data_IF_457459469899
#
_entry.id   IF_457459469899
#
_cell.length_a   1.000
_cell.length_b   1.000
_cell.length_c   1.000
_cell.angle_alpha   90.00
_cell.angle_beta   90.00
_cell.angle_gamma   90.00
#
_symmetry.space_group_name_H-M   'P 1'
#
loop_
_entity.id
_entity.type
_entity.pdbx_description
1 polymer ?
#
# COMPACT_ATOMS: atom_id res chain seq x y z
N UNK A 1 16.26 6.31 -19.15
CA UNK A 1 15.53 6.06 -19.61
C UNK A 1 14.78 5.13 -18.60
N UNK A 2 13.63 5.44 -18.42
CA UNK A 2 13.09 4.64 -17.44
C UNK A 2 11.74 4.40 -17.91
N UNK A 3 11.10 2.72 -17.93
CA UNK A 3 10.12 1.69 -18.50
C UNK A 3 8.78 2.72 -18.39
N UNK A 4 7.93 3.08 -18.28
CA UNK A 4 6.57 3.18 -18.00
C UNK A 4 6.04 1.89 -16.91
N UNK A 5 6.59 0.76 -18.13
CA UNK A 5 5.80 -0.46 -17.45
C UNK A 5 6.63 -1.14 -16.12
N UNK A 6 7.67 -0.86 -15.81
CA UNK A 6 7.99 -1.00 -14.52
C UNK A 6 7.48 -0.26 -13.59
N UNK A 7 7.23 0.94 -13.38
CA UNK A 7 6.62 1.38 -12.32
C UNK A 7 5.27 0.68 -12.19
N UNK A 8 4.42 1.29 -13.26
CA UNK A 8 3.17 -0.28 -13.19
C UNK A 8 3.15 -1.24 -12.64
N UNK A 9 3.61 -1.75 -12.81
CA UNK A 9 4.08 -3.36 -12.52
C UNK A 9 4.47 -3.50 -10.92
N UNK A 10 5.43 -2.46 -10.36
CA UNK A 10 5.56 -2.00 -8.89
C UNK A 10 4.62 -1.52 -8.34
N UNK A 11 3.67 -0.86 -8.79
CA UNK A 11 2.47 -0.56 -8.13
C UNK A 11 1.31 -1.17 -7.99
N UNK A 12 0.81 -1.85 -8.85
CA UNK A 12 0.31 -3.24 -8.86
C UNK A 12 0.47 -4.11 -8.02
N UNK A 13 1.90 -4.73 -7.59
CA UNK A 13 2.44 -5.42 -6.26
C UNK A 13 2.01 -4.82 -4.98
N UNK A 14 2.17 -3.54 -4.83
CA UNK A 14 1.92 -2.46 -3.56
C UNK A 14 0.35 -2.46 -3.49
N UNK A 15 -0.58 -2.98 -4.29
CA UNK A 15 -2.19 -2.71 -4.23
C UNK A 15 -2.77 -3.82 -3.36
N UNK A 16 -3.81 -3.51 -2.64
CA UNK A 16 -4.84 -4.35 -2.35
C UNK A 16 -5.88 -4.77 -3.09
N UNK A 17 -6.40 -5.79 -3.76
CA UNK A 17 -7.25 -5.56 -4.66
C UNK A 17 -8.72 -4.71 -4.28
N UNK A 18 -9.49 -4.14 -4.94
CA UNK A 18 -10.51 -3.31 -4.66
C UNK A 18 -11.77 -3.96 -3.91
N UNK A 19 -11.81 -4.04 -2.49
CA UNK A 19 -13.17 -4.81 -1.90
C UNK A 19 -14.01 -4.12 -1.93
N UNK A 20 -15.22 -5.12 -1.92
CA UNK A 20 -16.47 -4.25 -1.60
C UNK A 20 -17.14 -3.80 -0.69
N UNK A 21 -15.50 -3.59 0.65
CA UNK A 21 -16.00 -3.09 2.08
C UNK A 21 -14.61 -2.69 1.95
N UNK A 22 -14.62 -1.32 3.17
CA UNK A 22 -13.59 -0.94 3.85
C UNK A 22 -12.81 -1.82 4.26
N UNK A 23 -13.11 -3.02 5.24
CA UNK A 23 -12.34 -3.99 6.01
C UNK A 23 -12.13 -5.16 4.93
N UNK A 24 -11.04 -6.07 4.69
CA UNK A 24 -10.92 -7.36 3.95
C UNK A 24 -11.03 -8.38 4.86
N UNK A 25 -11.69 -9.38 4.40
CA UNK A 25 -12.13 -10.05 4.51
C UNK A 25 -11.42 -10.86 6.37
N UNK A 26 -11.91 -11.48 6.62
CA UNK A 26 -11.28 -12.21 8.11
C UNK A 26 -9.89 -12.95 7.95
N UNK A 27 -10.42 -13.85 7.08
CA UNK A 27 -9.09 -14.74 6.83
C UNK A 27 -7.47 -13.87 6.21
N UNK A 28 -7.64 -12.90 5.40
CA UNK A 28 -6.75 -12.33 4.94
C UNK A 28 -6.16 -11.20 6.28
N UNK A 29 -7.09 -10.25 7.29
CA UNK A 29 -6.58 -9.95 7.97
C UNK A 29 -6.05 -10.90 9.13
N UNK A 30 -6.58 -11.70 9.71
CA UNK A 30 -5.76 -13.13 10.38
C UNK A 30 -4.31 -12.94 10.09
N UNK A 31 -3.85 -13.32 8.65
CA UNK A 31 -3.09 -13.80 7.80
C UNK A 31 -1.96 -12.32 7.73
N UNK A 32 -2.47 -11.34 7.07
CA UNK A 32 -1.57 -10.42 7.30
C UNK A 32 -1.04 -9.76 9.09
N UNK A 33 -1.78 -10.24 9.90
CA UNK A 33 -1.74 -10.33 11.33
C UNK A 33 -0.90 -10.74 12.11
N UNK A 34 -0.80 -12.04 11.60
CA UNK A 34 0.32 -13.41 11.91
C UNK A 34 1.79 -12.89 11.14
N UNK A 35 1.35 -12.54 9.96
CA UNK A 35 3.10 -12.26 9.27
C UNK A 35 3.50 -10.71 9.73
N UNK A 36 3.00 -10.35 11.15
CA UNK A 36 3.50 -8.90 11.45
C UNK A 36 3.27 -7.73 10.25
N UNK A 37 2.33 -7.86 9.81
CA UNK A 37 1.88 -6.25 9.29
C UNK A 37 1.14 -5.27 10.13
N UNK A 38 1.65 -4.20 9.75
CA UNK A 38 0.24 -3.15 10.66
C UNK A 38 -0.12 -1.93 9.82
N UNK A 39 -1.46 -1.53 10.41
CA UNK A 39 -2.18 -1.15 9.44
C UNK A 39 -2.02 0.33 10.70
N UNK A 40 -1.74 1.52 9.15
CA UNK A 40 -1.98 2.76 9.72
C UNK A 40 -2.51 3.72 8.87
N UNK A 41 -3.57 4.36 9.98
CA UNK A 41 -4.06 6.02 9.30
C UNK A 41 -3.66 6.95 8.11
N UNK A 42 -4.31 7.00 7.02
CA UNK A 42 -3.76 7.68 6.09
C UNK A 42 -2.94 9.22 6.22
N UNK A 43 -3.89 10.14 6.86
CA UNK A 43 -3.53 11.49 7.56
C UNK A 43 -2.82 11.50 8.13
N UNK A 44 -2.71 9.98 9.12
CA UNK A 44 -1.44 9.63 10.22
C UNK A 44 -0.01 9.45 9.25
N UNK A 45 -0.12 9.01 8.16
CA UNK A 45 0.80 8.29 6.95
C UNK A 45 1.58 9.51 6.75
N UNK A 46 0.18 10.35 6.24
CA UNK A 46 0.64 11.36 5.20
C UNK A 46 1.37 12.88 6.01
N UNK A 47 1.44 12.36 6.99
CA UNK A 47 2.43 13.44 8.29
C UNK A 47 3.92 13.74 8.22
N UNK A 48 4.30 12.38 7.29
CA UNK A 48 5.89 12.11 7.13
C UNK A 48 6.24 10.15 7.73
N UNK A 49 7.56 10.25 7.55
CA UNK A 49 7.73 8.77 7.87
C UNK A 49 7.71 8.63 8.77
N UNK A 50 8.35 9.37 9.92
CA UNK A 50 8.51 9.27 11.38
C UNK A 50 7.35 8.45 11.80
N UNK A 51 6.03 8.12 11.32
CA UNK A 51 4.78 7.25 11.81
C UNK A 51 5.69 5.86 11.87
N UNK A 52 5.76 5.74 9.85
CA UNK A 52 5.90 4.37 9.73
C UNK A 52 7.09 4.16 10.26
N UNK A 53 8.59 4.60 10.14
CA UNK A 53 9.95 4.37 11.22
C UNK A 53 9.74 3.88 12.49
N UNK A 54 8.64 4.43 13.08
CA UNK A 54 8.41 4.25 14.35
C UNK A 54 7.44 2.60 14.73
N UNK A 55 6.72 2.41 13.67
CA UNK A 55 6.12 1.26 13.57
C UNK A 55 7.08 0.47 12.76
N UNK A 56 8.43 0.71 12.50
CA UNK A 56 9.02 -0.76 12.02
C UNK A 56 10.19 -0.89 13.04
N UNK A 57 10.47 0.45 13.69
CA UNK A 57 10.98 0.31 15.09
C UNK A 57 10.27 -0.85 16.07
N UNK A 58 9.35 -0.65 16.34
CA UNK A 58 7.92 -1.36 17.35
C UNK A 58 8.41 -3.14 17.16
N UNK A 59 7.61 -3.17 15.67
CA UNK A 59 7.32 -4.47 14.46
C UNK A 59 8.39 -4.89 14.12
N UNK A 60 9.52 -4.49 13.78
CA UNK A 60 10.62 -4.88 13.09
C UNK A 60 10.90 -4.25 11.85
N UNK A 61 12.19 -4.08 11.60
CA UNK A 61 12.99 -3.63 10.11
C UNK A 61 12.08 -4.31 8.83
N UNK A 62 11.50 -5.43 9.24
CA UNK A 62 10.65 -6.45 7.78
C UNK A 62 9.65 -6.04 8.28
N UNK A 63 8.71 -5.04 9.30
CA UNK A 63 7.37 -5.22 9.13
C UNK A 63 6.79 -4.10 7.88
N UNK A 64 5.29 -4.66 7.62
CA UNK A 64 5.25 -4.53 6.40
C UNK A 64 3.63 -3.42 6.21
N UNK A 65 4.09 -1.99 6.39
CA UNK A 65 2.85 -1.43 6.85
C UNK A 65 2.06 -0.89 5.33
N UNK A 66 0.74 -1.08 5.89
CA UNK A 66 -0.38 -0.97 5.45
C UNK A 66 -1.55 0.24 5.88
N UNK A 67 -2.04 0.59 4.74
CA UNK A 67 -2.86 2.05 4.74
C UNK A 67 -4.33 1.08 5.59
N UNK A 68 -4.82 2.27 6.14
CA UNK A 68 -6.59 2.23 5.72
C UNK A 68 -7.23 3.03 4.58
N UNK A 69 -8.32 2.34 3.97
CA UNK A 69 -8.74 2.56 3.00
C UNK A 69 -8.45 3.87 2.58
N UNK A 70 -7.63 3.95 1.42
CA UNK A 70 -7.64 5.83 0.36
C UNK A 70 -9.18 6.12 0.32
N UNK A 71 -9.81 5.76 -0.08
CA UNK A 71 -11.52 6.49 -0.65
C UNK A 71 -12.14 6.88 0.99
N UNK A 72 -11.91 7.69 1.71
CA UNK A 72 -12.49 8.36 2.99
C UNK A 72 -12.41 9.34 2.28
N UNK A 73 -13.38 10.34 2.97
CA UNK A 73 -13.97 11.72 2.44
C UNK A 73 -12.82 12.68 2.82
N UNK A 74 -12.04 12.48 4.02
CA UNK A 74 -10.98 13.39 4.15
C UNK A 74 -9.86 13.73 2.94
N UNK A 75 -9.31 12.17 2.67
CA UNK A 75 -8.40 12.03 1.32
C UNK A 75 -8.79 11.99 -0.02
N UNK A 76 -10.16 12.06 -0.07
CA UNK A 76 -10.47 12.47 -1.59
C UNK A 76 -10.91 13.77 -1.66
N UNK A 77 -10.96 14.15 -0.49
CA UNK A 77 -11.22 15.92 -0.40
C UNK A 77 -9.73 16.70 0.01
N UNK A 78 -8.85 16.42 0.24
CA UNK A 78 -7.39 16.81 0.27
C UNK A 78 -6.32 16.49 -0.95
N UNK A 79 -6.37 15.18 -1.22
CA UNK A 79 -5.50 14.74 -1.79
C UNK A 79 -5.87 14.36 -3.48
N UNK A 80 -7.01 13.23 -3.33
CA UNK A 80 -7.58 12.25 -4.24
C UNK A 80 -7.01 11.20 -3.79
N UNK A 81 -7.41 9.88 -4.59
CA UNK A 81 -6.66 8.38 -4.59
C UNK A 81 -5.51 8.43 -4.94
N UNK A 82 -5.15 8.79 -6.28
CA UNK A 82 -3.97 8.68 -6.53
C UNK A 82 -3.10 9.99 -5.58
N UNK A 83 -3.14 10.64 -5.47
CA UNK A 83 -2.69 11.82 -4.78
C UNK A 83 -2.06 11.36 -3.63
N UNK A 84 -2.69 10.45 -2.76
CA UNK A 84 -2.67 10.18 -2.08
C UNK A 84 -2.10 8.71 -1.68
N UNK A 85 -2.11 8.27 -2.72
CA UNK A 85 -1.12 6.84 -3.09
C UNK A 85 0.14 7.66 -2.95
N UNK A 86 0.38 8.00 -3.70
CA UNK A 86 1.85 8.36 -3.81
C UNK A 86 2.41 9.30 -2.45
N UNK A 87 1.77 9.70 -2.12
CA UNK A 87 2.43 10.45 -0.55
C UNK A 87 2.05 9.47 0.49
N UNK A 88 1.64 8.60 0.49
CA UNK A 88 1.46 7.16 1.13
C UNK A 88 2.72 6.53 1.13
N UNK A 89 3.22 6.18 -0.60
CA UNK A 89 4.58 5.49 -0.63
C UNK A 89 5.58 6.48 0.09
N UNK A 90 6.15 7.77 -0.37
CA UNK A 90 6.33 8.62 0.13
C UNK A 90 6.84 8.66 2.02
N UNK A 91 5.56 8.49 2.81
CA UNK A 91 5.49 8.58 3.77
C UNK A 91 6.07 6.98 4.54
N UNK A 92 6.56 5.67 3.56
CA UNK A 92 7.02 4.73 4.22
C UNK A 92 5.96 3.66 3.94
N UNK A 93 4.54 3.65 3.52
CA UNK A 93 3.50 2.64 3.75
C UNK A 93 3.71 1.88 2.49
N UNK A 94 4.02 0.64 2.45
CA UNK A 94 4.06 -0.11 1.70
C UNK A 94 3.10 -1.12 0.98
N UNK A 95 1.78 -1.26 1.71
CA UNK A 95 0.95 -1.47 0.89
C UNK A 95 -0.58 -1.12 0.99
N UNK A 96 -1.23 -0.61 -0.35
CA UNK A 96 -2.30 0.23 0.12
C UNK A 96 -3.48 -0.03 -0.15
N UNK A 97 -4.63 -0.43 1.15
CA UNK A 97 -5.98 -0.71 0.62
C UNK A 97 -6.76 0.45 -0.43
N UNK A 98 -7.25 -0.40 -1.17
CA UNK A 98 -8.62 0.35 -1.87
C UNK A 98 -10.04 -0.20 -1.28
N UNK A 99 -10.79 1.38 -0.94
CA UNK A 99 -11.99 0.77 -0.69
C UNK A 99 -12.82 0.98 -1.61
N UNK A 100 -14.28 0.90 -1.68
CA UNK A 100 -15.39 0.46 -2.44
C UNK A 100 -15.77 1.52 -3.04
N UNK A 101 -15.37 2.74 -2.37
CA UNK A 101 -15.69 3.97 -3.56
C UNK A 101 -14.87 4.28 -4.62
N UNK A 102 -13.68 3.81 -4.38
CA UNK A 102 -12.97 3.94 -5.53
C UNK A 102 -13.22 3.61 -6.84
N UNK A 103 -13.49 4.67 -7.90
CA UNK A 103 -14.06 4.16 -8.98
C UNK A 103 -13.63 3.33 -10.05
N UNK A 104 -14.39 2.85 -11.48
CA UNK A 104 -13.43 2.56 -12.49
C UNK A 104 -12.65 3.59 -12.71
N UNK A 105 -11.06 2.91 -13.07
CA UNK A 105 -10.07 3.39 -13.64
C UNK A 105 -9.09 4.08 -12.64
N UNK A 106 -9.46 3.74 -11.24
CA UNK A 106 -8.12 4.02 -9.98
C UNK A 106 -7.09 4.07 -10.11
N UNK A 107 -7.00 2.48 -10.98
CA UNK A 107 -5.31 1.70 -10.83
C UNK A 107 -4.76 2.43 -11.90
N UNK A 108 -5.69 2.71 -13.28
CA UNK A 108 -4.64 3.33 -14.15
C UNK A 108 -4.66 4.84 -13.58
N UNK A 109 -5.51 5.33 -13.00
CA UNK A 109 -5.24 6.90 -12.17
C UNK A 109 -3.51 6.95 -11.53
N UNK A 110 -4.21 6.11 -10.30
CA UNK A 110 -2.63 5.55 -9.40
C UNK A 110 -1.51 5.49 -9.95
N UNK A 111 -1.69 4.49 -11.20
CA UNK A 111 -0.13 3.73 -12.31
C UNK A 111 -0.24 5.25 -12.83
N UNK A 112 -0.26 5.90 -13.19
CA UNK A 112 -0.14 7.38 -14.19
C UNK A 112 0.26 8.30 -13.09
N UNK A 113 -0.37 8.73 -11.68
CA UNK A 113 0.31 9.80 -10.63
C UNK A 113 1.66 8.79 -10.40
N UNK A 114 1.89 7.82 -10.24
CA UNK A 114 2.93 6.93 -9.89
C UNK A 114 3.91 7.25 -10.37
N UNK A 115 3.89 6.90 -11.77
CA UNK A 115 4.85 7.02 -13.20
C UNK A 115 4.96 8.61 -13.12
N UNK A 116 4.08 9.59 -13.47
CA UNK A 116 4.38 11.00 -12.97
C UNK A 116 5.44 11.18 -12.20
N UNK A 117 5.48 10.75 -10.59
CA UNK A 117 5.81 11.57 -9.75
C UNK A 117 7.50 10.68 -9.61
N UNK A 118 7.59 9.57 -9.78
CA UNK A 118 9.39 9.00 -10.45
C UNK A 118 9.99 9.87 -11.47
N UNK A 119 8.97 10.06 -12.50
CA UNK A 119 9.50 10.77 -13.48
C UNK A 119 10.36 12.09 -12.98
N UNK A 120 9.50 12.96 -12.30
CA UNK A 120 9.46 14.34 -12.02
C UNK A 120 10.86 14.03 -10.45
N UNK A 121 10.64 12.93 -10.31
CA UNK A 121 11.83 12.98 -9.11
C UNK A 121 10.94 13.17 -7.69
N UNK A 122 9.72 13.15 -7.94
CA UNK A 122 9.21 13.47 -6.59
C UNK A 122 8.96 12.02 -5.55
N UNK A 123 8.71 10.78 -6.08
CA UNK A 123 8.76 9.83 -5.39
C UNK A 123 10.12 8.87 -5.87
N UNK A 124 11.15 8.47 -5.34
CA UNK A 124 12.18 7.27 -5.48
C UNK A 124 11.67 6.20 -5.89
N UNK A 125 12.35 5.94 -7.27
CA UNK A 125 11.88 4.38 -7.84
C UNK A 125 11.95 3.30 -6.72
N UNK A 126 13.36 3.56 -5.95
CA UNK A 126 13.94 2.63 -5.04
C UNK A 126 12.82 2.88 -3.65
N UNK A 127 11.76 3.54 -3.40
CA UNK A 127 10.72 3.49 -2.44
C UNK A 127 9.96 2.01 -3.14
N UNK A 128 9.11 2.14 -3.91
CA UNK A 128 8.22 1.17 -4.75
C UNK A 128 8.90 0.19 -4.89
N UNK A 129 10.35 0.02 -5.17
CA UNK A 129 11.17 -1.61 -5.11
C UNK A 129 10.57 -2.14 -3.75
N UNK A 130 11.36 -1.45 -2.41
CA UNK A 130 11.36 -1.89 -1.49
C UNK A 130 10.09 -2.34 -0.98
N UNK A 131 8.76 -0.87 -0.94
CA UNK A 131 7.67 -1.32 -0.71
C UNK A 131 6.87 -3.10 -1.45
N UNK A 132 7.76 -2.80 -2.70
CA UNK A 132 7.23 -4.25 -3.98
C UNK A 132 7.70 -5.49 -2.93
N UNK A 133 8.99 -5.04 -2.79
CA UNK A 133 10.00 -6.29 -2.09
C UNK A 133 8.95 -6.78 -0.49
N UNK A 134 8.99 -6.02 0.07
CA UNK A 134 8.47 -6.08 1.51
C UNK A 134 7.18 -6.75 1.44
N UNK A 135 5.96 -6.40 0.08
CA UNK A 135 4.67 -6.89 0.12
C UNK A 135 4.51 -8.34 -0.65
N UNK A 136 5.22 -9.01 -1.62
CA UNK A 136 5.88 -9.90 -2.11
C UNK A 136 6.44 -11.28 -1.40
N UNK A 137 7.29 -10.92 0.19
CA UNK A 137 7.47 -11.79 1.21
C UNK A 137 6.01 -11.67 1.59
N UNK A 138 5.67 -10.83 2.06
CA UNK A 138 4.36 -10.48 3.06
C UNK A 138 3.20 -11.57 2.13
N UNK A 139 3.06 -11.51 0.49
CA UNK A 139 1.69 -12.68 -0.07
C UNK A 139 2.08 -13.63 -0.09
N UNK A 140 3.79 -14.61 0.11
CA UNK A 140 4.24 -15.90 0.27
C UNK A 140 3.64 -16.55 1.50
N UNK A 141 3.80 -15.50 2.06
CA UNK A 141 3.81 -15.72 4.03
C UNK A 141 2.31 -16.20 4.28
N UNK A 142 1.59 -15.38 3.96
CA UNK A 142 -0.03 -15.07 3.89
C UNK A 142 -0.42 -16.39 3.68
N UNK A 143 0.04 -16.69 2.32
CA UNK A 143 -0.17 -17.66 0.83
C UNK A 143 0.12 -19.06 1.54
N UNK A 144 1.43 -19.43 2.42
CA UNK A 144 1.64 -20.19 3.13
C UNK A 144 0.80 -20.95 4.22
N UNK A 145 0.71 -19.37 5.15
CA UNK A 145 -0.19 -19.38 6.45
C UNK A 145 -1.62 -19.89 6.08
N UNK A 146 -2.52 -20.05 4.73
CA UNK A 146 -3.36 -20.04 4.61
C UNK A 146 -3.89 -21.57 4.34
N UNK A 147 -2.49 -22.45 4.00
CA UNK A 147 -3.40 -23.39 3.77
C UNK A 147 -3.15 -24.61 4.81
N UNK A 148 -3.03 -24.29 6.19
CA UNK A 148 -2.96 -24.77 7.57
C UNK A 148 -4.49 -24.50 8.36
N UNK A 149 -5.26 -23.57 7.84
CA UNK A 149 -6.54 -23.30 8.40
C UNK A 149 -7.27 -23.40 7.10
N UNK A 150 -7.80 -24.74 6.53
CA UNK A 150 -9.26 -24.74 6.32
C UNK A 150 -9.97 -25.65 6.77
N UNK A 151 -11.71 -25.53 7.03
CA UNK A 151 -12.15 -26.72 7.33
C UNK A 151 -12.18 -27.71 6.11
#
# INVERSE_FOLDING_TARGET
MYAPHRVAALVDVCLLPVGRTHRPPEWLRRGLERAGAVTVDVPAALSGPAVTELLRDEFGEGAVVISEPLDTDEVVEGWGVPGAAVLAWLSGVDLLQLGPRCGAGVLEAIRTAATRAVADGDLPLSRLEEAAARVARLRREVSAGSFHERP
#
